data_IF_010024120460
#
_entry.id   IF_010024120460
#
_cell.length_a   1.000
_cell.length_b   1.000
_cell.length_c   1.000
_cell.angle_alpha   90.00
_cell.angle_beta   90.00
_cell.angle_gamma   90.00
#
_symmetry.space_group_name_H-M   'P 1'
#
loop_
_entity.id
_entity.type
_entity.pdbx_description
1 polymer ?
#
# COMPACT_ATOMS: atom_id res chain seq x y z
N UNK A 1 -8.64 5.83 19.37
CA UNK A 1 -9.98 5.34 17.75
C UNK A 1 -10.36 4.22 17.73
N UNK A 2 -11.78 3.89 17.89
CA UNK A 2 -12.27 2.48 17.89
C UNK A 2 -12.92 2.64 16.08
N UNK A 3 -12.17 1.44 15.57
CA UNK A 3 -12.74 1.74 14.27
C UNK A 3 -13.15 0.01 14.30
N UNK A 4 -14.81 -0.18 14.18
CA UNK A 4 -15.33 -1.10 13.62
C UNK A 4 -16.27 -1.01 12.75
N UNK A 5 -15.68 -1.73 11.29
CA UNK A 5 -15.75 -1.85 10.38
C UNK A 5 -15.37 -2.57 9.32
N UNK A 6 -16.44 -3.39 8.57
CA UNK A 6 -16.03 -4.73 7.72
C UNK A 6 -15.15 -4.46 6.78
N UNK A 7 -14.28 -4.94 6.23
CA UNK A 7 -13.05 -5.23 4.91
C UNK A 7 -12.53 -6.29 5.17
N UNK A 8 -11.35 -6.23 4.15
CA UNK A 8 -10.63 -7.26 3.66
C UNK A 8 -9.52 -7.43 5.13
N UNK A 9 -9.08 -6.15 5.67
CA UNK A 9 -8.63 -5.84 6.80
C UNK A 9 -8.16 -4.12 6.36
N UNK A 10 -6.75 -4.01 7.74
CA UNK A 10 -6.43 -3.03 7.89
C UNK A 10 -4.74 -3.00 7.53
N UNK A 11 -3.76 -1.66 6.99
CA UNK A 11 -2.54 -1.94 7.16
C UNK A 11 -2.06 -0.59 7.49
N UNK A 12 -0.93 -0.21 8.56
CA UNK A 12 -0.72 0.07 9.26
C UNK A 12 0.79 0.21 8.82
N UNK A 13 1.64 1.54 8.84
CA UNK A 13 2.58 1.60 8.06
C UNK A 13 3.53 2.53 8.26
N UNK A 14 4.56 2.66 8.01
CA UNK A 14 5.78 3.90 8.01
C UNK A 14 5.17 5.03 6.85
N UNK A 15 5.99 5.70 7.03
CA UNK A 15 6.11 6.84 5.39
C UNK A 15 7.00 5.71 4.75
N UNK A 16 8.18 5.01 5.00
CA UNK A 16 8.81 4.48 4.10
C UNK A 16 8.05 2.94 3.65
N UNK A 17 7.18 2.64 4.65
CA UNK A 17 6.33 1.42 4.46
C UNK A 17 5.05 2.17 3.03
N UNK A 18 4.71 3.27 2.66
CA UNK A 18 3.59 4.15 2.69
C UNK A 18 3.47 3.64 1.02
N UNK A 19 5.12 3.10 0.13
CA UNK A 19 5.46 2.82 -1.21
C UNK A 19 5.19 1.05 -1.28
N UNK A 20 4.90 0.66 -0.12
CA UNK A 20 5.08 -0.95 -0.45
C UNK A 20 3.58 -1.37 -0.73
N UNK A 21 2.86 -2.11 0.31
CA UNK A 21 1.25 -2.82 -0.06
C UNK A 21 0.55 -1.63 0.26
N UNK A 22 0.86 -0.77 1.01
CA UNK A 22 -0.03 0.70 1.28
C UNK A 22 -0.30 1.30 0.30
N UNK A 23 0.70 0.94 -0.76
CA UNK A 23 0.66 1.98 -1.88
C UNK A 23 -0.60 1.68 -3.49
N UNK A 24 -0.59 0.21 -3.23
CA UNK A 24 -1.62 -0.49 -3.43
C UNK A 24 -3.19 0.28 -3.33
N UNK A 25 -3.26 0.54 -2.09
CA UNK A 25 -4.48 1.00 -1.34
C UNK A 25 -5.07 2.91 -0.87
N UNK A 26 -3.81 2.89 -0.58
CA UNK A 26 -3.26 4.61 -0.39
C UNK A 26 -3.46 5.35 -1.24
N UNK A 27 -4.56 6.78 -1.32
CA UNK A 27 -4.19 7.48 -2.81
C UNK A 27 -2.85 8.46 -2.50
N UNK A 28 -1.77 8.36 -1.78
CA UNK A 28 -0.81 8.78 -1.59
C UNK A 28 0.22 8.23 -1.02
N UNK A 29 1.54 9.09 -1.50
CA UNK A 29 2.75 8.29 -1.17
C UNK A 29 3.49 9.26 -0.23
N UNK A 30 4.31 9.08 0.85
CA UNK A 30 4.46 9.76 1.88
C UNK A 30 6.06 9.79 2.20
N UNK A 31 6.74 11.02 1.96
CA UNK A 31 8.62 10.57 1.78
C UNK A 31 8.86 10.12 3.06
N UNK A 32 10.03 9.58 3.51
CA UNK A 32 10.53 8.85 4.45
C UNK A 32 10.59 9.65 6.05
N UNK A 33 10.89 11.12 5.50
CA UNK A 33 11.51 11.98 6.28
C UNK A 33 10.02 12.65 7.04
N UNK A 34 9.04 12.43 6.78
CA UNK A 34 7.62 12.77 7.58
C UNK A 34 6.90 11.71 8.96
N UNK A 35 7.14 12.45 9.86
CA UNK A 35 6.80 11.75 11.29
C UNK A 35 5.96 11.29 10.86
N UNK A 36 5.21 9.94 10.87
CA UNK A 36 3.90 9.82 10.61
C UNK A 36 3.24 8.46 10.59
N UNK A 37 2.28 7.56 11.34
CA UNK A 37 1.82 6.63 11.20
C UNK A 37 0.75 6.72 10.00
N UNK A 38 0.64 5.68 8.86
CA UNK A 38 -0.39 5.67 8.33
C UNK A 38 -1.72 4.43 8.35
N UNK A 39 -2.62 4.71 8.00
CA UNK A 39 -3.62 3.80 8.66
C UNK A 39 -4.72 3.78 7.02
N UNK A 40 -4.05 2.45 6.36
CA UNK A 40 -4.91 1.95 4.85
C UNK A 40 -5.59 1.44 5.24
N UNK A 41 -7.11 1.04 5.24
CA UNK A 41 -8.09 0.20 4.75
C UNK A 41 -7.67 -0.54 3.47
N UNK A 42 -7.88 -2.31 3.90
CA UNK A 42 -7.97 -3.01 2.29
C UNK A 42 -9.42 -3.26 2.18
N UNK A 43 -9.85 -3.47 0.94
CA UNK A 43 -11.02 -3.10 0.08
C UNK A 43 -12.33 -3.17 1.48
N UNK A 44 -12.45 -1.86 2.00
CA UNK A 44 -13.50 -1.20 2.93
C UNK A 44 -15.08 -1.64 2.75
N UNK A 45 -15.83 -2.49 3.27
CA UNK A 45 -17.15 -2.73 2.49
C UNK A 45 -17.78 -0.73 2.65
N UNK A 46 -17.36 0.15 3.52
CA UNK A 46 -17.74 1.38 3.53
C UNK A 46 -16.64 2.33 2.68
N UNK A 47 -17.87 3.33 1.89
CA UNK A 47 -17.08 4.34 0.86
C UNK A 47 -16.43 5.44 2.08
N UNK A 48 -16.49 5.85 3.32
CA UNK A 48 -16.26 6.85 4.36
C UNK A 48 -14.95 6.21 4.98
N UNK A 49 -14.47 4.75 4.75
CA UNK A 49 -13.07 4.64 5.17
C UNK A 49 -12.61 4.94 4.35
N UNK A 50 -11.84 6.08 4.65
CA UNK A 50 -10.20 6.34 4.03
C UNK A 50 -9.45 6.16 4.81
N UNK A 51 -7.81 6.42 4.30
CA UNK A 51 -6.71 6.40 4.82
C UNK A 51 -6.28 7.57 5.88
N UNK A 52 -6.12 7.32 6.46
CA UNK A 52 -5.13 8.42 7.75
C UNK A 52 -4.13 8.22 8.43
N UNK A 53 -3.81 9.47 8.05
CA UNK A 53 -2.10 10.15 8.64
C UNK A 53 -2.12 10.35 10.32
N UNK A 54 -1.61 9.65 11.23
CA UNK A 54 -1.38 10.34 11.99
C UNK A 54 -0.20 10.30 12.64
N UNK A 55 0.52 11.32 13.95
CA UNK A 55 1.56 11.79 14.05
C UNK A 55 1.97 10.74 14.72
N UNK A 56 3.67 10.42 14.28
CA UNK A 56 4.67 9.53 15.01
C UNK A 56 4.60 8.93 16.58
N UNK A 57 4.36 10.43 17.64
CA UNK A 57 4.24 10.01 18.63
C UNK A 57 2.81 9.22 19.29
N UNK A 58 1.87 9.00 18.47
CA UNK A 58 0.70 8.16 18.90
C UNK A 58 0.44 6.68 19.23
N UNK A 59 0.12 5.77 20.23
CA UNK A 59 0.10 4.46 20.19
C UNK A 59 -1.28 4.25 19.53
N UNK A 60 -1.51 3.15 18.71
CA UNK A 60 -2.46 2.72 17.92
C UNK A 60 -2.57 1.12 18.48
N UNK A 61 -3.77 0.75 19.08
CA UNK A 61 -4.27 -0.42 19.81
C UNK A 61 -5.38 -1.00 18.90
N UNK A 62 -5.16 -2.30 18.04
CA UNK A 62 -6.13 -2.87 17.64
C UNK A 62 -6.40 -4.21 17.90
N UNK A 63 -7.59 -4.51 17.62
CA UNK A 63 -8.20 -5.76 19.07
C UNK A 63 -9.19 -6.16 17.50
N UNK A 64 -9.54 -7.10 17.93
CA UNK A 64 -10.85 -8.08 17.74
C UNK A 64 -12.13 -7.61 18.36
N UNK A 65 -13.41 -7.27 17.46
CA UNK A 65 -14.09 -7.08 17.80
C UNK A 65 -15.08 -8.22 18.66
N UNK A 66 -15.35 -7.51 20.17
CA UNK A 66 -16.30 -8.89 20.80
C UNK A 66 -17.46 -9.85 19.51
N UNK A 67 -17.56 -8.56 18.67
CA UNK A 67 -18.85 -9.66 17.83
C UNK A 67 -18.25 -10.55 16.29
N UNK A 68 -16.81 -10.52 16.19
CA UNK A 68 -16.33 -10.95 15.42
C UNK A 68 -16.54 -12.44 15.26
N UNK A 69 -17.23 -13.23 14.19
CA UNK A 69 -17.03 -14.42 13.85
C UNK A 69 -16.01 -15.12 13.57
N UNK A 70 -14.87 -14.40 13.23
CA UNK A 70 -13.81 -15.59 12.88
C UNK A 70 -12.66 -15.27 13.13
N UNK A 71 -11.50 -15.29 13.71
CA UNK A 71 -9.86 -15.03 14.00
C UNK A 71 -9.64 -13.92 12.75
N UNK A 72 -8.17 -13.25 12.92
CA UNK A 72 -7.67 -12.06 12.10
C UNK A 72 -6.23 -12.89 12.22
N UNK A 73 -5.19 -12.27 11.03
CA UNK A 73 -3.92 -12.81 10.79
C UNK A 73 -3.71 -11.12 10.69
N UNK A 74 -2.49 -11.09 11.39
CA UNK A 74 -1.55 -9.87 11.62
C UNK A 74 0.06 -10.39 11.11
N UNK A 75 0.47 -9.90 10.13
CA UNK A 75 1.67 -9.72 9.40
C UNK A 75 2.61 -8.79 9.21
N UNK A 76 3.66 -8.88 9.64
CA UNK A 76 5.26 -7.93 9.46
C UNK A 76 5.84 -7.89 8.82
N UNK A 77 5.98 -6.64 7.43
CA UNK A 77 6.69 -6.51 6.21
C UNK A 77 6.54 -8.23 5.91
N UNK A 78 5.52 -8.55 6.02
CA UNK A 78 5.00 -9.45 4.99
C UNK A 78 5.44 -10.88 5.51
N UNK A 79 5.97 -10.89 6.48
CA UNK A 79 6.55 -11.84 7.12
C UNK A 79 5.55 -12.13 8.55
N UNK A 80 5.68 -13.32 8.99
CA UNK A 80 5.77 -13.92 10.17
C UNK A 80 4.01 -13.51 10.63
N UNK A 81 3.28 -14.42 10.11
CA UNK A 81 2.09 -14.31 10.08
C UNK A 81 1.63 -14.82 11.45
N UNK A 82 0.79 -14.16 12.06
CA UNK A 82 0.69 -14.83 13.24
C UNK A 82 -1.10 -14.58 13.44
N UNK A 83 -2.14 -15.62 14.23
CA UNK A 83 -2.95 -15.57 14.12
C UNK A 83 -3.78 -14.71 15.55
N UNK A 84 -5.03 -14.22 15.15
CA UNK A 84 -4.98 -13.20 16.47
C UNK A 84 -6.57 -13.84 16.49
N UNK A 85 -6.82 -13.90 18.24
CA UNK A 85 -7.92 -14.49 18.55
C UNK A 85 -8.75 -13.29 19.69
N UNK A 86 -9.97 -13.77 20.09
CA UNK A 86 -10.75 -12.67 20.78
C UNK A 86 -9.70 -12.68 22.33
N UNK A 87 -9.99 -11.18 22.89
CA UNK A 87 -8.52 -11.08 23.94
C UNK A 87 -7.31 -10.69 23.41
N UNK A 88 -7.18 -11.09 21.90
CA UNK A 88 -5.88 -10.36 22.21
C UNK A 88 -5.99 -9.24 21.59
N UNK A 89 -4.36 -8.59 21.65
CA UNK A 89 -4.19 -6.71 21.19
C UNK A 89 -3.01 -6.69 20.15
N UNK A 90 -3.34 -6.01 19.16
CA UNK A 90 -1.99 -5.59 18.56
C UNK A 90 -1.94 -4.03 19.70
N UNK A 91 -0.68 -3.66 19.62
CA UNK A 91 -0.62 -2.20 20.03
C UNK A 91 1.01 -1.96 19.23
N UNK A 92 0.68 -0.75 18.56
CA UNK A 92 1.45 -0.42 17.34
C UNK A 92 2.08 0.83 17.82
N UNK A 93 3.29 1.22 18.26
CA UNK A 93 4.11 2.34 18.22
C UNK A 93 5.01 2.57 17.35
N UNK A 94 5.64 4.11 16.78
CA UNK A 94 6.84 4.44 16.52
C UNK A 94 7.79 4.10 17.24
N UNK A 95 9.04 3.38 16.16
CA UNK A 95 10.01 1.96 17.20
C UNK A 95 11.20 3.75 17.82
N UNK A 96 11.66 3.07 18.91
CA UNK A 96 12.90 3.92 19.08
C UNK A 96 14.10 4.02 18.43
N UNK A 97 14.49 2.74 17.64
CA UNK A 97 15.45 2.65 16.92
C UNK A 97 14.70 2.57 15.41
N UNK A 98 15.43 3.67 14.62
CA UNK A 98 15.39 3.85 13.43
C UNK A 98 16.15 3.13 12.67
N UNK A 99 15.77 2.48 11.60
CA UNK A 99 16.82 1.95 10.42
C UNK A 99 17.32 3.17 9.61
N UNK A 100 18.90 3.65 9.86
CA UNK A 100 19.48 4.43 8.57
C UNK A 100 19.43 4.13 7.51
N UNK A 101 19.22 5.11 6.76
CA UNK A 101 19.63 5.26 5.24
C UNK A 101 20.42 5.99 5.01
N UNK A 102 21.55 5.24 3.91
CA UNK A 102 22.60 6.34 3.43
C UNK A 102 22.10 6.83 2.19
N UNK A 103 22.33 7.99 2.18
CA UNK A 103 22.05 8.56 0.87
C UNK A 103 23.00 8.99 -0.20
N UNK A 104 22.62 9.08 -1.38
CA UNK A 104 23.28 9.43 -2.69
C UNK A 104 23.80 11.04 -2.37
N UNK A 105 22.60 11.50 -2.25
CA UNK A 105 22.70 13.19 -2.73
C UNK A 105 22.02 14.05 -1.54
N UNK A 106 20.88 13.85 -1.19
CA UNK A 106 20.15 13.76 -0.15
C UNK A 106 18.81 13.11 0.27
N UNK A 107 18.20 13.25 1.35
CA UNK A 107 16.68 12.51 1.25
C UNK A 107 15.69 12.77 0.75
N UNK A 108 16.15 13.96 0.11
CA UNK A 108 14.64 14.34 -0.93
C UNK A 108 14.51 13.85 -1.98
N UNK A 109 16.16 14.69 -2.63
CA UNK A 109 16.50 13.72 -3.88
C UNK A 109 16.31 12.64 -4.33
N UNK A 110 16.79 11.96 -3.67
CA UNK A 110 16.92 10.48 -3.41
C UNK A 110 15.53 9.51 -3.62
N UNK A 111 14.68 10.54 -2.39
CA UNK A 111 13.03 9.70 -3.02
C UNK A 111 12.31 10.23 -4.11
N UNK A 112 12.38 11.39 -4.85
CA UNK A 112 12.07 12.04 -5.66
C UNK A 112 12.42 11.06 -6.95
N UNK A 113 13.87 10.59 -7.22
CA UNK A 113 14.90 10.27 -7.84
C UNK A 113 14.13 8.76 -8.36
N UNK A 114 13.71 8.42 -7.26
CA UNK A 114 13.65 6.43 -6.23
C UNK A 114 12.00 6.58 -7.19
N UNK A 115 11.16 7.28 -7.10
CA UNK A 115 9.99 7.43 -7.22
C UNK A 115 9.89 7.96 -9.07
N UNK A 116 10.69 8.66 -9.82
CA UNK A 116 10.57 9.03 -10.94
C UNK A 116 10.99 8.00 -11.85
N UNK A 117 11.98 7.16 -11.42
CA UNK A 117 12.24 5.94 -11.71
C UNK A 117 11.37 4.17 -11.73
N UNK A 118 11.09 4.38 -10.68
CA UNK A 118 10.06 3.16 -9.93
C UNK A 118 8.94 3.48 -11.19
N UNK A 119 8.30 4.63 -10.93
CA UNK A 119 6.39 4.98 -11.62
C UNK A 119 6.57 5.24 -12.73
N UNK A 120 7.25 5.95 -13.66
CA UNK A 120 7.02 6.67 -14.81
C UNK A 120 6.50 7.36 -15.35
N UNK A 121 6.04 7.74 -14.01
CA UNK A 121 4.61 8.90 -14.24
C UNK A 121 4.53 10.22 -15.14
N UNK A 122 5.88 10.49 -15.36
CA UNK A 122 6.24 11.50 -16.06
C UNK A 122 6.54 11.38 -17.62
N UNK A 123 6.63 9.90 -17.60
CA UNK A 123 6.75 9.47 -19.38
C UNK A 123 5.82 9.05 -20.05
N UNK A 124 5.56 9.95 -21.29
CA UNK A 124 4.72 9.68 -21.91
C UNK A 124 5.35 8.34 -23.14
N UNK A 125 5.02 7.06 -23.06
CA UNK A 125 5.05 6.10 -23.88
C UNK A 125 4.29 6.66 -25.30
N UNK A 126 4.78 6.79 -26.47
CA UNK A 126 4.30 7.26 -27.31
C UNK A 126 3.41 5.87 -27.88
N UNK A 127 2.20 5.81 -28.25
CA UNK A 127 1.33 4.84 -28.44
C UNK A 127 1.85 4.50 -29.87
N UNK A 128 2.03 2.93 -29.90
CA UNK A 128 2.23 3.10 -31.47
C UNK A 128 0.74 2.57 -32.14
N UNK A 129 1.02 3.11 -33.42
CA UNK A 129 -0.42 2.63 -34.29
C UNK A 129 -1.00 1.08 -34.15
N UNK A 130 -1.99 0.81 -34.41
CA UNK A 130 -2.13 -0.39 -33.98
C UNK A 130 -2.15 -1.00 -36.01
N UNK A 131 -1.60 -1.84 -36.42
CA UNK A 131 -1.20 -2.39 -37.52
C UNK A 131 -2.67 -2.85 -38.20
N UNK A 132 -3.32 -2.68 -38.72
CA UNK A 132 -4.72 -3.49 -39.34
C UNK A 132 -3.60 -4.90 -39.85
N UNK A 133 -3.89 -5.89 -39.62
CA UNK A 133 -3.49 -7.26 -40.53
C UNK A 133 -4.36 -7.18 -41.64
N UNK A 134 -4.13 -6.97 -43.22
CA UNK A 134 -4.40 -7.37 -44.20
C UNK A 134 -4.77 -8.57 -44.05
N UNK A 135 -5.99 -9.10 -44.00
CA UNK A 135 -6.78 -10.38 -44.44
C UNK A 135 -6.85 -10.31 -46.02
N UNK A 136 -5.51 -11.23 -46.86
CA UNK A 136 -5.87 -11.28 -47.85
C UNK A 136 -6.45 -12.80 -48.05
N UNK A 137 -7.69 -12.49 -48.12
CA UNK A 137 -8.31 -13.53 -48.95
C UNK A 137 -8.10 -14.52 -50.50
N UNK A 138 -7.40 -15.51 -50.24
CA UNK A 138 -6.95 -16.51 -51.30
C UNK A 138 -8.40 -16.87 -51.40
N UNK A 139 -9.32 -16.89 -52.33
CA UNK A 139 -10.24 -17.00 -53.25
C UNK A 139 -10.20 -17.51 -55.06
N UNK A 140 -10.23 -18.85 -55.41
CA UNK A 140 -10.80 -19.06 -56.57
C UNK A 140 -9.16 -19.83 -57.12
N UNK A 141 -8.85 -20.80 -57.20
CA UNK A 141 -10.18 -21.94 -57.91
C UNK A 141 -10.16 -21.84 -59.51
N UNK A 142 -9.59 -22.14 -60.18
CA UNK A 142 -10.02 -22.80 -61.42
C UNK A 142 -8.79 -23.56 -62.15
N UNK A 143 -9.06 -24.65 -62.96
CA UNK A 143 -8.98 -24.96 -64.19
C UNK A 143 -7.65 -26.26 -64.09
#
# INVERSE_FOLDING_TARGET
MQMAKAGDGVIVSTPTGSTAYAAAAAPSMTPPNVPAIMITPICPHSLTFQPIVVPAGVELKITLSPEARNTAWVSLDGRKRQEIRHGDSITIATSCYPLPSICISDPVNDWFESLAQCLHWNVRKKQAHFEEEEEAAEDGGEG
#
